data_IF_633861992714
#
_entry.id   IF_633861992714
#
_cell.length_a   1.000
_cell.length_b   1.000
_cell.length_c   1.000
_cell.angle_alpha   90.00
_cell.angle_beta   90.00
_cell.angle_gamma   90.00
#
_symmetry.space_group_name_H-M   'P 1'
#
loop_
_entity.id
_entity.type
_entity.pdbx_description
1 polymer ?
#
# COMPACT_ATOMS: atom_id res chain seq x y z
N UNK A 1 1.66 19.54 6.73
CA UNK A 1 0.81 18.36 7.28
C UNK A 1 -0.07 18.86 8.67
N UNK A 2 -1.11 18.54 8.99
CA UNK A 2 -1.81 18.68 10.26
C UNK A 2 -1.26 17.88 11.20
N UNK A 3 -0.39 17.40 12.06
CA UNK A 3 -0.24 16.49 13.34
C UNK A 3 -1.40 16.04 14.11
N UNK A 4 -1.29 14.98 13.97
CA UNK A 4 -2.25 14.36 15.42
C UNK A 4 -1.84 14.78 16.67
N UNK A 5 -0.25 15.95 16.71
CA UNK A 5 -0.04 16.73 17.92
C UNK A 5 0.54 15.92 19.20
N UNK A 6 0.69 14.76 19.15
CA UNK A 6 2.14 14.73 20.27
C UNK A 6 3.10 13.67 20.13
N UNK A 7 3.95 13.84 20.30
CA UNK A 7 5.58 13.68 20.31
C UNK A 7 6.05 12.68 21.41
N UNK A 8 4.63 11.81 21.99
CA UNK A 8 4.33 10.85 22.79
C UNK A 8 4.52 9.56 21.97
N UNK A 9 5.63 8.84 22.05
CA UNK A 9 6.65 7.67 21.44
C UNK A 9 5.69 6.33 21.65
N UNK A 10 4.66 5.94 20.69
CA UNK A 10 3.79 4.57 20.73
C UNK A 10 3.14 4.87 21.49
N UNK A 11 2.28 6.01 22.10
CA UNK A 11 1.44 6.20 23.08
C UNK A 11 -0.14 6.02 21.83
N UNK A 12 -1.34 5.42 22.32
CA UNK A 12 -2.34 5.43 21.76
C UNK A 12 -3.59 6.19 22.50
N UNK A 13 -3.76 7.45 21.49
CA UNK A 13 -3.99 8.36 21.47
C UNK A 13 -6.36 8.48 21.46
N UNK A 14 -7.15 8.67 22.35
CA UNK A 14 -8.54 9.06 21.82
C UNK A 14 -8.65 9.77 20.82
N UNK A 15 -9.82 9.91 20.18
CA UNK A 15 -10.66 10.89 19.62
C UNK A 15 -10.62 12.45 19.86
N UNK A 16 -10.90 12.42 21.02
CA UNK A 16 -10.93 13.76 21.76
C UNK A 16 -9.68 13.89 22.76
N UNK A 17 -8.57 13.89 22.60
CA UNK A 17 -7.26 13.84 22.77
C UNK A 17 -6.94 14.46 21.16
N UNK A 18 -6.66 13.46 20.25
CA UNK A 18 -6.22 14.06 18.73
C UNK A 18 -7.16 15.78 18.72
N UNK A 19 -8.09 15.93 18.76
CA UNK A 19 -9.72 16.88 18.20
C UNK A 19 -8.50 17.90 19.27
N UNK A 20 -9.01 17.86 20.33
CA UNK A 20 -8.48 18.98 21.19
C UNK A 20 -6.86 19.56 20.63
N UNK A 21 -6.63 18.68 19.78
CA UNK A 21 -4.54 19.14 19.78
C UNK A 21 -4.65 19.37 18.59
N UNK A 22 -5.45 19.09 17.50
CA UNK A 22 -5.81 19.71 16.35
C UNK A 22 -6.87 20.55 16.18
N UNK A 23 -7.77 21.27 17.19
CA UNK A 23 -8.21 22.42 17.23
C UNK A 23 -7.33 23.20 17.95
N UNK A 24 -6.47 23.18 18.84
CA UNK A 24 -5.38 23.92 19.36
C UNK A 24 -4.64 24.70 17.79
N UNK A 25 -4.44 23.34 17.15
CA UNK A 25 -2.92 23.69 16.08
C UNK A 25 -3.80 24.27 14.82
N UNK A 26 -5.22 24.19 14.54
CA UNK A 26 -5.98 25.08 13.74
C UNK A 26 -5.81 26.34 14.21
N UNK A 27 -6.41 26.90 15.52
CA UNK A 27 -6.82 28.16 15.97
C UNK A 27 -5.31 28.61 15.65
N UNK A 28 -4.02 28.01 15.69
CA UNK A 28 -3.09 28.88 15.40
C UNK A 28 -2.60 29.72 14.05
N UNK A 29 -3.16 28.50 13.15
CA UNK A 29 -2.53 28.52 11.63
C UNK A 29 -3.63 29.52 11.51
N UNK A 30 -5.05 29.39 11.80
CA UNK A 30 -6.48 30.41 11.35
C UNK A 30 -5.50 31.83 11.77
N UNK A 31 -5.19 32.37 13.15
CA UNK A 31 -4.46 33.43 13.88
C UNK A 31 -3.47 33.74 12.61
N UNK A 32 -2.15 33.12 12.08
CA UNK A 32 -1.54 33.53 12.15
C UNK A 32 -1.76 33.83 10.22
N UNK A 33 -2.78 33.31 9.97
CA UNK A 33 -3.36 33.51 8.33
C UNK A 33 -4.63 35.02 8.26
N UNK A 34 -4.86 35.31 9.69
CA UNK A 34 -5.05 36.79 9.97
C UNK A 34 -6.73 36.94 9.47
N UNK A 35 -7.20 35.23 10.32
CA UNK A 35 -8.32 34.64 10.40
C UNK A 35 -8.81 34.20 8.70
N UNK A 36 -7.73 34.43 7.54
CA UNK A 36 -8.47 33.50 6.27
C UNK A 36 -8.36 32.13 6.29
N UNK A 37 -9.24 31.27 5.67
CA UNK A 37 -9.37 30.07 5.70
C UNK A 37 -8.11 29.41 4.35
N UNK A 38 -7.58 28.33 5.03
CA UNK A 38 -6.15 28.29 4.66
C UNK A 38 -6.76 26.85 4.01
N UNK A 39 -5.67 26.45 2.82
CA UNK A 39 -5.77 24.96 2.40
C UNK A 39 -5.33 23.84 2.91
N UNK A 40 -5.20 22.52 3.30
CA UNK A 40 -4.75 21.87 3.94
C UNK A 40 -4.33 20.59 2.66
N UNK A 41 -2.77 21.17 2.74
CA UNK A 41 -1.80 19.89 1.47
C UNK A 41 -1.95 18.09 2.25
N UNK A 42 -2.10 18.25 3.17
CA UNK A 42 -1.83 17.03 3.88
C UNK A 42 -2.66 16.81 5.02
N UNK A 43 -3.71 15.65 5.18
CA UNK A 43 -4.01 15.40 6.20
C UNK A 43 -4.21 14.36 6.74
N UNK A 44 -2.94 13.83 7.83
CA UNK A 44 -2.53 12.58 8.06
C UNK A 44 -3.86 11.88 9.44
N UNK A 45 -4.10 10.68 9.59
CA UNK A 45 -4.73 10.68 10.76
C UNK A 45 -4.49 9.00 11.88
N UNK A 46 -3.45 8.74 10.36
CA UNK A 46 -2.66 7.31 11.45
C UNK A 46 -1.20 7.57 11.50
N UNK A 47 -0.56 6.96 11.67
CA UNK A 47 1.28 6.91 11.59
C UNK A 47 1.69 5.81 10.72
N UNK A 48 1.38 6.06 9.66
CA UNK A 48 2.36 5.13 8.46
C UNK A 48 2.94 5.63 7.65
N UNK A 49 4.09 6.30 8.23
CA UNK A 49 4.72 7.29 7.52
C UNK A 49 6.19 6.71 8.09
N UNK A 50 7.27 6.31 7.51
CA UNK A 50 8.18 5.57 7.56
C UNK A 50 9.16 6.73 8.16
N UNK A 51 9.75 6.64 9.51
CA UNK A 51 10.62 6.85 10.08
C UNK A 51 9.90 8.17 11.34
N UNK A 52 8.97 8.08 11.23
CA UNK A 52 7.85 8.89 12.09
C UNK A 52 7.26 7.81 12.81
N UNK A 53 7.79 6.50 13.15
CA UNK A 53 6.81 5.45 14.09
C UNK A 53 6.67 5.83 15.71
N UNK A 54 7.50 7.07 16.13
CA UNK A 54 7.21 7.75 17.29
C UNK A 54 6.04 8.36 17.72
N UNK A 55 5.25 8.82 16.47
CA UNK A 55 4.26 9.85 16.56
C UNK A 55 3.04 8.84 17.35
N UNK A 56 2.53 9.94 18.44
CA UNK A 56 1.32 8.95 19.01
C UNK A 56 0.10 8.20 17.36
N UNK A 57 -0.34 7.50 18.24
CA UNK A 57 -1.10 6.83 17.40
C UNK A 57 -2.43 6.91 17.52
N UNK A 58 -3.68 7.54 17.08
CA UNK A 58 -5.12 7.35 17.38
C UNK A 58 -5.54 5.60 17.36
N UNK A 59 -6.46 5.41 18.46
CA UNK A 59 -7.02 3.94 18.42
C UNK A 59 -8.05 3.82 17.40
N UNK A 60 -7.59 2.66 16.73
CA UNK A 60 -8.47 2.16 15.59
C UNK A 60 -9.82 2.17 15.85
N UNK A 61 -10.29 1.86 17.07
CA UNK A 61 -11.74 2.05 17.32
C UNK A 61 -12.20 3.54 17.48
N UNK A 62 -11.56 4.51 17.51
CA UNK A 62 -11.57 6.04 18.17
C UNK A 62 -11.50 7.05 16.29
N UNK A 63 -10.94 6.12 15.09
CA UNK A 63 -10.87 7.07 14.04
C UNK A 63 -12.50 7.48 13.07
N UNK A 64 -13.06 6.79 13.69
CA UNK A 64 -14.74 7.74 12.85
C UNK A 64 -15.20 9.00 13.88
N UNK A 65 -14.83 8.69 14.85
CA UNK A 65 -15.07 9.72 15.72
C UNK A 65 -14.00 10.95 15.64
N UNK A 66 -12.99 10.55 15.44
CA UNK A 66 -11.79 11.72 15.41
C UNK A 66 -12.08 12.21 13.58
N UNK A 67 -12.38 11.84 12.35
CA UNK A 67 -12.87 12.01 11.36
C UNK A 67 -14.02 13.08 11.57
N UNK A 68 -14.98 12.42 11.95
CA UNK A 68 -16.46 13.34 12.42
C UNK A 68 -16.11 14.84 13.18
N UNK A 69 -15.46 14.50 14.18
CA UNK A 69 -14.43 16.61 14.88
C UNK A 69 -13.69 16.86 13.59
N UNK A 70 -13.07 16.14 12.84
CA UNK A 70 -12.08 17.05 11.98
C UNK A 70 -13.41 17.63 11.31
N UNK A 71 -14.17 17.30 10.50
CA UNK A 71 -15.13 17.88 9.69
C UNK A 71 -15.67 18.81 10.19
N UNK A 72 -16.08 19.36 11.42
CA UNK A 72 -16.38 20.52 11.88
C UNK A 72 -14.88 21.01 11.93
N UNK A 73 -13.77 21.39 12.14
CA UNK A 73 -12.73 22.03 12.18
C UNK A 73 -12.31 22.12 10.43
N UNK A 74 -12.57 21.61 9.84
CA UNK A 74 -12.00 21.80 8.39
C UNK A 74 -13.27 22.89 7.73
N UNK A 75 -14.74 22.46 7.53
CA UNK A 75 -15.77 23.68 7.40
C UNK A 75 -15.70 24.62 8.03
N UNK A 76 -15.21 25.09 9.20
CA UNK A 76 -15.06 26.02 9.83
C UNK A 76 -13.67 27.31 9.38
N UNK A 77 -12.69 26.46 9.11
CA UNK A 77 -11.25 27.06 8.83
C UNK A 77 -10.40 27.02 7.71
N UNK A 78 -11.20 25.87 6.62
CA UNK A 78 -10.39 25.50 5.62
C UNK A 78 -11.13 25.55 4.17
N UNK A 79 -10.42 25.92 3.64
CA UNK A 79 -11.38 26.15 2.16
C UNK A 79 -11.03 24.72 0.88
N UNK A 80 -10.25 24.08 2.38
CA UNK A 80 -10.19 22.34 1.19
C UNK A 80 -9.21 21.72 2.17
N UNK A 81 -9.18 20.58 2.21
CA UNK A 81 -7.90 19.59 2.70
C UNK A 81 -7.94 18.59 1.42
N UNK A 82 -6.53 17.68 1.08
CA UNK A 82 -5.67 16.62 1.10
C UNK A 82 -5.66 15.72 2.14
N UNK A 83 -6.26 14.75 1.99
CA UNK A 83 -6.38 13.36 2.90
C UNK A 83 -4.69 12.22 2.26
N UNK A 84 -3.69 12.37 3.13
CA UNK A 84 -3.14 11.38 3.11
C UNK A 84 -2.97 10.39 3.98
N UNK A 85 -3.21 8.94 3.39
CA UNK A 85 -2.61 8.51 2.12
C UNK A 85 -4.17 7.91 0.94
N UNK A 86 -4.31 8.17 -0.31
CA UNK A 86 -5.45 6.78 -0.83
C UNK A 86 -4.53 5.39 -0.88
N UNK A 87 -3.61 4.91 -0.88
CA UNK A 87 -2.53 3.97 -0.79
C UNK A 87 -1.56 4.14 0.06
N UNK A 88 -1.11 2.81 1.22
CA UNK A 88 -0.47 2.73 1.89
C UNK A 88 1.14 3.07 1.66
N UNK A 89 2.24 3.65 2.87
CA UNK A 89 3.56 3.15 1.84
C UNK A 89 4.08 2.12 1.80
N UNK A 90 3.09 0.70 2.41
CA UNK A 90 3.69 -0.67 1.97
C UNK A 90 3.32 -0.73 0.25
N UNK A 91 3.39 0.55 -0.40
CA UNK A 91 3.32 0.75 -2.14
C UNK A 91 4.31 -1.07 -2.48
N UNK A 92 3.82 -0.77 -3.94
CA UNK A 92 4.53 -2.26 -4.47
C UNK A 92 6.18 -2.12 -4.30
N UNK A 93 6.63 -2.67 -4.06
CA UNK A 93 7.98 -2.67 -4.04
C UNK A 93 9.06 -3.03 -5.28
N UNK A 94 7.84 -3.72 -6.52
CA UNK A 94 8.08 -3.97 -7.17
C UNK A 94 8.37 -3.09 -8.33
N UNK A 95 9.18 -2.78 -8.91
CA UNK A 95 9.40 -1.65 -10.46
C UNK A 95 8.34 -2.63 -11.69
N UNK A 96 8.19 -1.74 -12.28
CA UNK A 96 7.77 -2.45 -13.60
C UNK A 96 6.67 -3.43 -13.56
N UNK A 97 5.98 -3.29 -12.34
CA UNK A 97 4.89 -3.92 -12.47
C UNK A 97 4.50 -4.83 -13.41
N UNK A 98 3.92 -4.42 -14.12
CA UNK A 98 2.78 -4.44 -15.52
C UNK A 98 3.63 -4.81 -17.24
N UNK A 99 5.17 -4.90 -16.70
CA UNK A 99 5.79 -5.11 -17.86
C UNK A 99 5.54 -3.76 -18.91
N UNK A 100 5.01 -2.66 -18.71
CA UNK A 100 4.85 -1.65 -19.42
C UNK A 100 6.05 -1.00 -20.48
N UNK A 101 7.04 -1.47 -19.50
CA UNK A 101 8.54 -1.12 -20.05
C UNK A 101 9.52 -2.48 -20.57
N UNK A 102 9.04 -3.18 -21.02
CA UNK A 102 9.45 -3.96 -21.06
C UNK A 102 10.26 -4.90 -20.07
N UNK A 103 11.28 -5.22 -20.29
CA UNK A 103 12.02 -6.29 -19.43
C UNK A 103 12.72 -5.18 -18.54
N UNK A 104 12.23 -4.08 -18.28
CA UNK A 104 13.55 -2.85 -17.58
C UNK A 104 12.87 -2.91 -16.02
N UNK A 105 14.09 -3.48 -15.21
CA UNK A 105 13.97 -3.73 -14.02
C UNK A 105 14.02 -5.14 -13.18
N UNK A 106 13.84 -5.83 -14.21
CA UNK A 106 13.82 -6.96 -14.19
C UNK A 106 14.58 -8.04 -14.90
N UNK A 107 15.23 -8.94 -14.25
CA UNK A 107 15.85 -10.10 -14.66
C UNK A 107 15.33 -11.42 -15.26
N UNK A 108 15.87 -11.66 -16.39
CA UNK A 108 15.46 -12.66 -17.03
C UNK A 108 15.93 -13.99 -17.67
N UNK A 109 15.19 -15.05 -17.38
CA UNK A 109 16.55 -16.18 -17.73
C UNK A 109 15.68 -17.59 -18.17
N UNK A 110 16.20 -18.41 -19.10
CA UNK A 110 15.58 -20.00 -19.41
C UNK A 110 14.54 -19.56 -20.58
N UNK A 111 14.68 -18.88 -21.31
CA UNK A 111 14.23 -18.16 -22.49
C UNK A 111 12.69 -17.53 -22.20
N UNK A 112 12.42 -16.85 -21.21
CA UNK A 112 11.68 -15.84 -20.69
C UNK A 112 11.95 -14.45 -21.22
N UNK A 113 10.90 -13.80 -21.33
CA UNK A 113 10.72 -12.88 -22.19
C UNK A 113 9.57 -11.80 -21.87
N UNK A 114 9.07 -11.02 -22.54
CA UNK A 114 8.09 -10.05 -22.23
C UNK A 114 7.29 -10.22 -23.59
N UNK A 115 6.07 -10.63 -23.67
CA UNK A 115 5.41 -10.35 -25.38
C UNK A 115 3.90 -10.35 -24.87
N UNK A 116 3.22 -9.79 -25.92
CA UNK A 116 1.69 -9.41 -25.67
C UNK A 116 0.79 -10.22 -25.94
N UNK A 117 0.10 -10.31 -24.96
CA UNK A 117 -0.79 -11.70 -24.73
C UNK A 117 -2.17 -10.68 -24.42
N UNK A 118 -3.50 -11.56 -24.85
CA UNK A 118 -5.05 -10.93 -24.70
C UNK A 118 -4.76 -9.50 -24.38
N UNK A 119 -3.80 -8.62 -25.31
CA UNK A 119 -4.06 -7.36 -24.83
C UNK A 119 -3.29 -6.72 -23.93
N UNK A 120 -2.75 -7.37 -23.30
CA UNK A 120 -1.65 -7.03 -22.03
C UNK A 120 -0.30 -7.24 -22.28
N UNK A 121 0.90 -6.86 -21.90
CA UNK A 121 2.22 -7.28 -21.61
C UNK A 121 2.37 -7.79 -20.75
N UNK A 122 3.15 -9.27 -20.82
CA UNK A 122 2.69 -9.94 -20.01
C UNK A 122 4.44 -10.76 -19.97
N UNK A 123 5.09 -10.81 -18.81
CA UNK A 123 5.82 -11.68 -18.50
C UNK A 123 5.97 -13.25 -18.96
N UNK A 124 6.66 -13.91 -20.35
CA UNK A 124 6.36 -15.29 -20.79
C UNK A 124 7.21 -16.09 -20.22
N UNK A 125 7.07 -16.77 -19.75
CA UNK A 125 8.01 -18.20 -18.75
C UNK A 125 7.65 -19.21 -19.47
N UNK A 126 8.71 -19.68 -20.19
CA UNK A 126 8.82 -21.31 -20.80
C UNK A 126 9.22 -21.93 -19.30
N UNK A 127 9.08 -23.49 -19.92
CA UNK A 127 9.56 -24.44 -18.50
C UNK A 127 10.84 -24.36 -18.17
N UNK A 128 11.12 -24.03 -16.95
CA UNK A 128 12.50 -24.07 -15.83
C UNK A 128 13.05 -22.14 -16.90
N UNK A 129 11.92 -21.17 -17.68
CA UNK A 129 12.00 -19.57 -17.57
C UNK A 129 11.75 -19.39 -16.26
N UNK A 130 12.55 -18.32 -15.81
CA UNK A 130 12.29 -17.23 -14.58
C UNK A 130 12.66 -16.01 -15.05
N UNK A 131 11.81 -15.22 -14.33
CA UNK A 131 12.19 -13.69 -13.66
C UNK A 131 12.61 -13.45 -12.29
N UNK A 132 13.36 -12.67 -11.97
CA UNK A 132 13.46 -12.11 -11.05
C UNK A 132 13.43 -10.32 -10.57
N UNK A 133 13.90 -9.77 -9.60
CA UNK A 133 13.97 -8.48 -9.07
C UNK A 133 14.83 -8.29 -7.46
N UNK A 134 15.04 -7.21 -7.57
CA UNK A 134 15.78 -7.39 -5.77
C UNK A 134 14.85 -6.17 -5.66
N UNK A 135 13.88 -6.61 -4.68
CA UNK A 135 12.94 -5.97 -3.65
C UNK A 135 13.91 -5.76 -2.28
N UNK A 136 13.63 -4.24 -2.26
CA UNK A 136 13.97 -3.75 -0.74
C UNK A 136 13.06 -3.14 -0.16
N UNK A 137 13.14 -3.69 1.29
CA UNK A 137 12.29 -2.43 2.16
C UNK A 137 12.37 -0.86 2.43
N UNK A 138 11.67 -0.44 1.72
CA UNK A 138 11.47 0.87 1.46
C UNK A 138 11.18 1.83 2.61
N UNK A 139 10.83 0.90 3.86
CA UNK A 139 9.86 1.65 5.16
C UNK A 139 10.91 0.95 6.53
N UNK A 140 11.43 1.34 7.22
CA UNK A 140 11.74 1.12 8.55
C UNK A 140 10.52 0.89 9.02
N UNK A 141 10.96 -0.10 10.29
CA UNK A 141 9.15 -0.71 10.99
C UNK A 141 8.54 -1.37 10.04
N UNK A 142 8.68 -1.72 8.73
CA UNK A 142 7.38 -2.78 8.31
C UNK A 142 7.92 -4.23 8.24
N UNK A 143 9.42 -4.48 8.81
CA UNK A 143 10.26 -5.80 9.12
C UNK A 143 9.10 -6.72 9.84
N UNK A 144 8.73 -6.13 10.67
CA UNK A 144 7.26 -7.32 11.44
C UNK A 144 6.62 -7.33 10.79
N UNK A 145 5.97 -7.25 9.43
CA UNK A 145 4.57 -7.15 8.72
C UNK A 145 4.90 -8.14 7.80
N UNK A 146 3.65 -9.11 7.67
CA UNK A 146 3.81 -10.19 6.13
C UNK A 146 3.92 -9.14 5.34
N UNK A 147 4.75 -10.05 4.49
CA UNK A 147 5.12 -9.81 3.45
C UNK A 147 3.98 -10.71 2.28
N UNK A 148 3.34 -9.99 1.30
CA UNK A 148 2.71 -10.44 0.15
C UNK A 148 3.05 -9.86 -1.05
N UNK A 149 2.92 -11.54 -2.03
CA UNK A 149 3.26 -11.40 -3.56
C UNK A 149 1.79 -11.53 -4.07
N UNK A 150 1.51 -10.52 -4.73
CA UNK A 150 -0.27 -11.09 -5.83
C UNK A 150 0.26 -10.88 -7.21
N UNK A 151 -0.04 -11.29 -8.39
CA UNK A 151 0.56 -11.21 -9.61
C UNK A 151 -1.23 -11.73 -10.21
N UNK A 152 -1.53 -11.70 -11.53
CA UNK A 152 -2.00 -12.58 -12.61
C UNK A 152 -1.05 -13.50 -13.01
N UNK A 153 -1.81 -14.48 -12.74
CA UNK A 153 -1.52 -15.91 -13.30
C UNK A 153 -2.13 -16.28 -14.04
N UNK A 154 -1.86 -16.55 -15.36
CA UNK A 154 -2.09 -17.96 -16.65
C UNK A 154 -1.36 -18.49 -16.98
N UNK A 155 -1.88 -19.98 -17.35
CA UNK A 155 -0.96 -20.85 -17.69
C UNK A 155 -1.44 -21.81 -18.79
N UNK A 156 -0.62 -22.12 -20.09
CA UNK A 156 -1.02 -23.53 -20.91
C UNK A 156 -0.48 -24.84 -20.53
N UNK A 157 -1.03 -25.93 -20.64
CA UNK A 157 -0.38 -27.33 -20.51
C UNK A 157 -0.69 -27.11 -18.78
N UNK A 158 0.29 -28.44 -18.26
CA UNK A 158 0.35 -28.79 -17.01
C UNK A 158 1.26 -27.90 -15.93
N UNK A 159 1.27 -26.70 -15.80
CA UNK A 159 2.29 -25.92 -15.38
C UNK A 159 1.93 -25.45 -13.92
N UNK A 160 3.12 -24.97 -13.17
CA UNK A 160 3.22 -24.15 -12.02
C UNK A 160 4.36 -23.44 -12.19
N UNK A 161 3.96 -22.16 -10.92
CA UNK A 161 4.59 -21.10 -10.79
C UNK A 161 5.22 -21.22 -8.98
N UNK A 162 6.89 -21.50 -9.03
CA UNK A 162 6.97 -21.36 -7.67
C UNK A 162 7.41 -19.77 -7.77
N UNK A 163 7.18 -19.29 -6.36
CA UNK A 163 7.74 -17.92 -5.93
C UNK A 163 8.30 -18.02 -4.65
N UNK A 164 9.52 -17.77 -5.09
CA UNK A 164 10.10 -17.18 -3.82
C UNK A 164 10.83 -16.04 -3.32
N UNK A 165 10.20 -15.30 -2.01
CA UNK A 165 10.29 -14.08 -1.43
C UNK A 165 10.95 -14.14 0.07
N UNK A 166 11.25 -13.22 0.35
CA UNK A 166 12.13 -13.48 1.92
C UNK A 166 12.33 -14.83 2.51
N UNK A 167 13.48 -15.20 1.24
CA UNK A 167 13.73 -16.66 1.87
C UNK A 167 13.08 -18.53 1.57
N UNK A 168 11.50 -17.58 1.80
CA UNK A 168 10.61 -18.31 1.76
C UNK A 168 10.32 -19.19 0.23
N UNK A 169 9.30 -20.25 0.19
CA UNK A 169 9.14 -20.46 -1.19
C UNK A 169 7.97 -21.20 -1.15
N UNK A 170 7.24 -20.53 -2.20
CA UNK A 170 5.51 -21.52 -2.11
C UNK A 170 5.28 -21.54 -4.11
N UNK A 171 4.78 -22.67 -4.27
CA UNK A 171 3.80 -23.09 -5.41
C UNK A 171 2.58 -23.39 -5.78
N UNK A 172 2.12 -22.62 -7.02
CA UNK A 172 0.69 -22.53 -7.56
C UNK A 172 0.65 -22.94 -8.66
N UNK A 173 -0.73 -23.62 -9.02
CA UNK A 173 -1.40 -24.58 -9.76
C UNK A 173 -1.61 -23.30 -11.12
N UNK A 174 -0.99 -22.85 -12.32
CA UNK A 174 -1.18 -22.01 -13.04
C UNK A 174 -2.22 -22.75 -14.16
N UNK A 175 -3.23 -21.94 -15.05
CA UNK A 175 -4.19 -22.70 -15.77
C UNK A 175 -5.03 -21.29 -16.45
N UNK A 176 -6.53 -21.47 -16.11
CA UNK A 176 -7.16 -19.93 -16.78
C UNK A 176 -6.65 -18.80 -15.63
N UNK A 177 -7.06 -17.63 -16.32
CA UNK A 177 -6.78 -16.41 -15.52
C UNK A 177 -6.74 -16.74 -14.85
N UNK A 178 -6.12 -15.74 -13.16
CA UNK A 178 -6.57 -15.68 -12.03
C UNK A 178 -5.28 -14.95 -11.38
N UNK A 179 -5.52 -14.09 -10.25
CA UNK A 179 -5.18 -13.32 -9.67
C UNK A 179 -4.79 -14.41 -8.15
N UNK A 180 -3.45 -14.28 -7.96
CA UNK A 180 -2.87 -15.25 -6.79
C UNK A 180 -2.00 -13.93 -5.46
N UNK A 181 -2.62 -14.61 -4.70
CA UNK A 181 -1.89 -13.65 -3.72
C UNK A 181 -0.93 -14.82 -2.60
N UNK A 182 0.22 -14.72 -2.22
CA UNK A 182 0.82 -15.37 -1.40
C UNK A 182 1.30 -14.57 -0.15
N UNK A 183 0.95 -15.49 0.86
CA UNK A 183 1.61 -14.59 2.14
C UNK A 183 3.02 -15.38 2.87
N UNK A 184 4.15 -14.86 2.62
CA UNK A 184 5.08 -14.87 3.26
C UNK A 184 5.78 -14.63 4.42
N UNK A 185 4.75 -14.42 5.35
CA UNK A 185 5.19 -14.12 6.71
C UNK A 185 5.64 -12.76 6.96
N UNK A 186 6.59 -13.00 8.22
CA UNK A 186 7.14 -11.99 8.92
C UNK A 186 8.90 -12.16 7.79
N UNK A 187 8.73 -11.65 6.41
CA UNK A 187 10.06 -11.86 5.73
C UNK A 187 10.56 -10.23 5.42
N UNK A 188 11.78 -10.69 5.35
CA UNK A 188 12.82 -9.64 5.39
C UNK A 188 12.98 -9.33 4.13
N UNK A 189 12.97 -7.96 3.41
CA UNK A 189 13.15 -7.88 1.77
C UNK A 189 14.47 -8.36 1.09
N UNK A 190 14.17 -9.16 0.01
CA UNK A 190 15.37 -9.58 -0.64
C UNK A 190 14.86 -10.08 -2.18
N UNK A 191 15.72 -10.60 -2.89
CA UNK A 191 15.16 -11.30 -4.25
C UNK A 191 13.35 -11.64 -4.31
N UNK A 192 12.57 -11.58 -5.25
CA UNK A 192 11.44 -12.04 -5.52
C UNK A 192 12.54 -12.84 -6.76
N UNK A 193 11.97 -13.85 -6.98
CA UNK A 193 11.95 -14.70 -8.05
C UNK A 193 11.16 -15.75 -8.30
N UNK A 194 10.19 -15.68 -9.28
CA UNK A 194 9.02 -16.30 -10.12
C UNK A 194 9.44 -17.48 -11.04
N UNK A 195 9.35 -18.37 -10.98
CA UNK A 195 10.04 -19.76 -12.08
C UNK A 195 8.87 -20.19 -12.10
N UNK A 196 8.76 -20.88 -13.97
CA UNK A 196 7.70 -21.84 -14.35
C UNK A 196 8.30 -23.37 -14.16
N UNK A 197 7.30 -23.86 -13.93
CA UNK A 197 7.85 -25.65 -13.50
C UNK A 197 6.89 -26.17 -14.53
N UNK A 198 7.18 -27.90 -14.93
CA UNK A 198 5.72 -28.65 -15.12
C UNK A 198 6.49 -28.74 -16.77
N UNK A 199 5.10 -28.51 -17.82
CA UNK A 199 5.28 -28.53 -19.07
C UNK A 199 4.17 -27.66 -19.38
N UNK A 200 4.62 -26.68 -20.89
CA UNK A 200 4.04 -25.86 -21.08
C UNK A 200 4.43 -24.02 -20.91
N UNK A 201 3.76 -23.14 -20.37
CA UNK A 201 3.91 -21.92 -20.75
C UNK A 201 3.58 -21.67 -19.61
N UNK A 202 4.26 -20.28 -18.85
CA UNK A 202 2.99 -19.34 -17.84
C UNK A 202 3.67 -18.00 -17.91
N UNK A 203 2.24 -17.16 -17.83
CA UNK A 203 1.85 -15.70 -18.40
C UNK A 203 1.74 -15.05 -16.73
N UNK A 204 2.47 -14.23 -16.44
CA UNK A 204 2.96 -13.54 -15.62
C UNK A 204 2.49 -11.87 -15.66
N UNK A 205 1.14 -11.12 -15.09
CA UNK A 205 1.26 -9.65 -14.94
C UNK A 205 0.88 -9.31 -13.36
N UNK A 206 0.89 -7.67 -13.57
CA UNK A 206 0.52 -6.90 -12.24
C UNK A 206 0.97 -7.74 -11.20
N UNK A 207 1.95 -7.46 -11.15
CA UNK A 207 3.07 -8.23 -9.74
C UNK A 207 3.11 -7.43 -8.87
N UNK A 208 2.57 -7.65 -7.07
CA UNK A 208 2.67 -6.80 -6.39
C UNK A 208 3.68 -7.48 -5.64
N UNK A 209 3.98 -6.53 -4.79
CA UNK A 209 4.78 -7.05 -3.27
C UNK A 209 4.58 -5.77 -2.68
N UNK A 210 4.25 -6.01 -1.18
CA UNK A 210 3.77 -5.30 -0.25
C UNK A 210 3.70 -5.64 1.08
N UNK A 211 3.56 -5.20 1.83
CA UNK A 211 3.27 -5.53 3.53
C UNK A 211 2.38 -4.95 3.63
N UNK A 212 1.18 -6.11 4.52
CA UNK A 212 -0.08 -6.19 5.15
C UNK A 212 -0.44 -4.90 6.62
N UNK A 213 0.25 -4.05 5.73
CA UNK A 213 0.26 -2.86 6.77
C UNK A 213 -0.85 -2.08 6.15
N UNK A 214 -2.04 -1.85 6.62
CA UNK A 214 -3.15 -1.04 6.30
C UNK A 214 -3.84 0.34 7.21
N UNK A 215 -3.03 0.63 7.79
CA UNK A 215 -2.98 2.10 9.03
C UNK A 215 -3.64 3.14 8.56
N UNK A 216 -3.85 3.80 7.31
CA UNK A 216 -4.05 4.81 7.11
C UNK A 216 -4.69 5.32 5.64
N UNK A 217 -4.15 3.93 4.82
CA UNK A 217 -4.73 4.04 3.47
C UNK A 217 -6.56 3.97 2.83
N UNK A 218 -6.76 4.43 2.16
CA UNK A 218 -7.90 4.31 1.64
C UNK A 218 -8.58 3.32 1.35
N UNK A 219 -7.97 3.08 0.72
CA UNK A 219 -7.84 1.64 -0.68
C UNK A 219 -6.37 0.59 -0.15
N UNK A 220 -6.43 -0.68 0.37
CA UNK A 220 -5.69 -1.60 0.07
C UNK A 220 -4.89 -2.46 -0.81
N UNK A 221 -3.66 -2.53 -1.17
CA UNK A 221 -3.18 -2.79 -2.47
C UNK A 221 -4.05 -3.89 -3.66
N UNK A 222 -4.54 -4.55 -2.82
CA UNK A 222 -5.62 -5.56 -3.83
C UNK A 222 -6.66 -4.66 -4.54
N UNK A 223 -6.90 -3.52 -3.89
CA UNK A 223 -7.97 -2.48 -4.24
C UNK A 223 -9.33 -2.51 -3.17
N UNK A 224 -9.18 -3.19 -2.22
CA UNK A 224 -10.09 -3.30 -1.49
C UNK A 224 -10.46 -2.33 -0.58
N UNK A 225 -11.59 -1.67 -0.03
CA UNK A 225 -11.57 -1.00 0.80
C UNK A 225 -11.21 -1.03 2.35
N UNK A 226 -10.58 0.01 3.11
CA UNK A 226 -10.01 -0.16 3.93
C UNK A 226 -11.19 0.14 5.23
N UNK A 227 -11.04 0.14 6.52
CA UNK A 227 -12.08 0.30 7.92
C UNK A 227 -12.37 1.37 7.92
N UNK A 228 -11.32 2.59 7.18
CA UNK A 228 -12.03 3.60 7.06
C UNK A 228 -12.77 4.61 6.34
N UNK A 229 -12.54 4.11 5.07
CA UNK A 229 -13.07 4.73 4.23
C UNK A 229 -14.53 5.26 4.06
N UNK A 230 -15.41 4.60 4.82
CA UNK A 230 -16.71 4.70 5.37
C UNK A 230 -16.78 6.11 6.21
N UNK A 231 -16.01 6.07 7.09
CA UNK A 231 -15.63 7.53 8.09
C UNK A 231 -15.26 8.17 7.08
N UNK A 232 -14.14 8.67 6.19
CA UNK A 232 -13.61 9.42 5.33
C UNK A 232 -15.34 10.11 4.90
N UNK A 233 -15.51 9.22 3.76
CA UNK A 233 -16.75 9.33 3.19
C UNK A 233 -17.60 10.16 3.91
N UNK A 234 -17.98 9.78 4.98
CA UNK A 234 -19.17 10.28 6.03
C UNK A 234 -18.74 11.95 6.45
N UNK A 235 -17.32 12.36 6.42
CA UNK A 235 -16.38 13.29 6.91
C UNK A 235 -16.59 13.96 5.51
N UNK A 236 -16.25 14.29 4.78
CA UNK A 236 -16.41 14.48 3.01
C UNK A 236 -17.19 14.93 3.08
N UNK A 237 -18.36 14.75 3.62
CA UNK A 237 -20.10 14.59 3.50
C UNK A 237 -20.69 15.87 4.04
N UNK A 238 -20.08 15.73 5.10
CA UNK A 238 -20.31 17.07 6.51
C UNK A 238 -19.57 18.38 6.03
N UNK A 239 -18.34 18.17 5.33
CA UNK A 239 -17.52 19.29 5.25
C UNK A 239 -18.26 20.27 3.44
N UNK A 240 -18.79 19.71 3.11
CA UNK A 240 -19.52 20.19 1.72
C UNK A 240 -20.37 20.89 2.30
#
# INVERSE_FOLDING_TARGET
SVPMGFENKGEKVTAAQALSNAASYFDRLFQSSQQKKIYIDQFLFTDNTPGFEHNAQLLETEKAAYLDGMAELFKAKTLGYGIWTYRDYGDNKVYNSQFALSQQGWKFSGGSKVEEHNGSRMAVLPVSGWISQDIHNRSAGMEENNLYVSFLLEGEGNCRVMVQAGGQKQTVSAGSPQTVTLNFGTASAGELVISAQGTGTVYIDDVKVYTGITQGDMYHMDGTESSCIQAVRAMNAKVR
#
